data_IF_634233086613
#
_entry.id   IF_634233086613
#
_cell.length_a   1.000
_cell.length_b   1.000
_cell.length_c   1.000
_cell.angle_alpha   90.00
_cell.angle_beta   90.00
_cell.angle_gamma   90.00
#
_symmetry.space_group_name_H-M   'P 1'
#
loop_
_entity.id
_entity.type
_entity.pdbx_description
1 polymer ?
#
# COMPACT_ATOMS: atom_id res chain seq x y z
N UNK A 1 -13.49 6.97 -17.95
CA UNK A 1 -13.58 6.12 -18.81
C UNK A 1 -13.45 5.88 -20.14
N UNK A 2 -12.12 5.56 -20.18
CA UNK A 2 -11.62 5.32 -21.57
C UNK A 2 -10.80 4.67 -21.97
N UNK A 3 -10.57 3.96 -20.56
CA UNK A 3 -9.74 2.00 -20.71
C UNK A 3 -8.67 2.47 -19.71
N UNK A 4 -8.64 3.49 -19.12
CA UNK A 4 -6.83 3.45 -18.22
C UNK A 4 -7.18 2.77 -16.76
N UNK A 5 -8.01 2.92 -16.25
CA UNK A 5 -8.67 2.20 -14.67
C UNK A 5 -8.65 0.72 -15.31
N UNK A 6 -9.28 0.11 -16.45
CA UNK A 6 -9.56 -1.06 -17.04
C UNK A 6 -8.06 -1.65 -16.76
N UNK A 7 -7.13 -1.12 -17.58
CA UNK A 7 -5.90 -1.32 -17.86
C UNK A 7 -5.05 -1.85 -16.56
N UNK A 8 -5.48 -0.91 -15.42
CA UNK A 8 -4.48 -0.61 -14.40
C UNK A 8 -4.97 -1.82 -13.23
N UNK A 9 -6.62 -2.05 -13.51
CA UNK A 9 -6.93 -3.47 -12.79
C UNK A 9 -6.75 -5.05 -13.85
N UNK A 10 -6.25 -4.91 -14.51
CA UNK A 10 -5.24 -5.75 -15.11
C UNK A 10 -4.30 -6.03 -14.52
N UNK A 11 -3.71 -5.04 -14.69
CA UNK A 11 -2.16 -5.02 -13.94
C UNK A 11 -2.38 -5.13 -12.54
N UNK A 12 -3.19 -5.33 -11.83
CA UNK A 12 -3.47 -5.39 -10.28
C UNK A 12 -3.60 -6.56 -10.17
N UNK A 13 -4.08 -7.34 -10.74
CA UNK A 13 -4.32 -8.55 -10.76
C UNK A 13 -3.39 -9.57 -11.64
N UNK A 14 -2.36 -8.96 -12.10
CA UNK A 14 -1.26 -9.44 -12.97
C UNK A 14 -0.58 -10.25 -12.27
N UNK A 15 0.11 -10.74 -11.27
CA UNK A 15 0.95 -11.19 -10.10
C UNK A 15 0.23 -13.13 -10.20
N UNK A 16 -1.24 -13.06 -10.24
CA UNK A 16 -1.88 -14.34 -9.97
C UNK A 16 -2.09 -14.95 -11.26
N UNK A 17 -1.71 -16.23 -11.93
CA UNK A 17 -2.15 -16.40 -12.98
C UNK A 17 -3.46 -16.83 -13.37
N UNK A 18 -3.89 -16.78 -14.38
CA UNK A 18 -5.17 -17.03 -14.99
C UNK A 18 -5.76 -17.98 -15.64
N UNK A 19 -7.03 -18.73 -16.04
CA UNK A 19 -7.65 -19.57 -16.75
C UNK A 19 -7.55 -19.10 -18.03
N UNK A 20 -7.31 -20.02 -18.92
CA UNK A 20 -7.14 -20.25 -20.42
C UNK A 20 -8.52 -18.92 -21.10
N UNK A 21 -8.56 -18.24 -21.18
CA UNK A 21 -9.59 -18.21 -22.08
C UNK A 21 -10.26 -16.41 -21.01
N UNK A 22 -9.91 -16.19 -20.22
CA UNK A 22 -9.53 -15.26 -19.53
C UNK A 22 -9.76 -13.79 -19.99
N UNK A 23 -9.03 -13.24 -20.92
CA UNK A 23 -8.26 -12.07 -21.95
C UNK A 23 -7.33 -12.04 -21.25
N UNK A 24 -6.81 -12.36 -20.00
CA UNK A 24 -5.37 -11.61 -18.65
C UNK A 24 -4.58 -12.39 -18.66
N UNK A 25 -4.81 -14.12 -19.37
CA UNK A 25 -3.47 -15.41 -19.19
C UNK A 25 -2.39 -14.56 -19.77
N UNK A 26 -2.25 -13.09 -20.70
CA UNK A 26 -0.75 -13.19 -20.58
C UNK A 26 -0.75 -11.64 -20.13
N UNK A 27 -1.43 -11.44 -19.13
CA UNK A 27 -1.43 -9.69 -18.54
C UNK A 27 -0.58 -10.21 -17.48
N UNK A 28 0.74 -10.03 -17.33
CA UNK A 28 1.76 -9.92 -15.91
C UNK A 28 1.89 -8.96 -15.54
N UNK A 29 2.36 -8.80 -14.37
CA UNK A 29 2.57 -7.76 -13.33
C UNK A 29 3.95 -8.19 -12.47
N UNK A 30 4.82 -7.45 -11.72
CA UNK A 30 5.55 -7.99 -10.43
C UNK A 30 4.72 -8.49 -9.92
N UNK A 31 5.26 -9.74 -9.24
CA UNK A 31 4.84 -10.52 -7.72
C UNK A 31 4.96 -9.22 -6.62
N UNK A 32 5.56 -8.42 -6.87
CA UNK A 32 5.44 -7.36 -5.54
C UNK A 32 5.06 -6.32 -5.78
N UNK A 33 3.95 -6.12 -7.05
CA UNK A 33 3.43 -5.13 -6.71
C UNK A 33 1.98 -5.06 -6.03
N UNK A 34 2.15 -3.92 -5.27
CA UNK A 34 1.04 -3.44 -4.06
C UNK A 34 0.24 -2.35 -4.86
N UNK A 35 -1.21 -2.45 -5.01
CA UNK A 35 -2.49 -1.52 -5.26
C UNK A 35 -2.10 -0.24 -4.00
N UNK A 36 -1.90 0.50 -4.21
CA UNK A 36 -1.97 1.95 -3.05
C UNK A 36 -3.40 2.88 -3.33
N UNK A 37 -4.25 3.17 -2.45
CA UNK A 37 -5.51 3.70 -2.32
C UNK A 37 -5.17 4.79 -1.26
N UNK A 38 -6.28 5.61 -0.96
CA UNK A 38 -7.03 6.13 0.08
C UNK A 38 -7.70 5.39 0.92
N UNK A 39 -7.63 5.37 1.92
CA UNK A 39 -8.65 4.28 3.00
C UNK A 39 -8.95 5.03 4.18
N UNK A 40 -9.75 5.82 4.39
CA UNK A 40 -10.10 6.81 5.07
C UNK A 40 -10.72 6.20 6.51
N UNK A 41 -10.51 6.74 7.62
CA UNK A 41 -11.04 5.96 8.75
C UNK A 41 -10.98 4.90 9.08
N UNK A 42 -9.37 4.59 8.62
CA UNK A 42 -8.86 2.90 8.81
C UNK A 42 -7.67 2.94 9.96
N UNK A 43 -7.61 1.79 10.59
CA UNK A 43 -6.10 1.99 11.91
C UNK A 43 -5.04 2.31 11.64
N UNK A 44 -3.86 2.66 12.10
CA UNK A 44 -2.63 3.02 12.11
C UNK A 44 -2.03 2.53 13.53
N UNK A 45 -1.21 1.99 12.52
CA UNK A 45 -0.12 1.74 14.50
C UNK A 45 1.31 1.88 13.88
N UNK A 46 1.98 2.92 14.21
CA UNK A 46 3.23 3.24 14.43
C UNK A 46 4.19 3.20 13.31
N UNK A 47 3.75 3.80 12.11
CA UNK A 47 4.44 3.60 11.14
C UNK A 47 4.66 5.45 10.86
N UNK A 48 6.12 5.71 10.53
CA UNK A 48 7.21 5.98 9.99
C UNK A 48 6.66 6.74 8.51
N UNK A 49 5.44 7.94 8.58
CA UNK A 49 5.30 8.84 7.60
C UNK A 49 5.69 10.01 7.32
N UNK A 50 7.15 10.31 8.12
CA UNK A 50 7.49 11.74 7.95
C UNK A 50 8.01 11.69 6.20
N UNK A 51 8.14 10.66 5.61
CA UNK A 51 8.32 11.42 4.32
C UNK A 51 7.24 11.89 3.29
N UNK A 52 6.17 11.88 3.86
CA UNK A 52 4.80 12.41 3.32
C UNK A 52 4.32 13.32 4.36
N UNK A 53 4.47 13.72 5.62
CA UNK A 53 4.00 13.89 6.38
C UNK A 53 4.77 14.87 7.24
N UNK A 54 4.70 15.43 8.01
CA UNK A 54 5.37 16.72 8.32
C UNK A 54 4.72 17.54 9.49
N UNK A 55 4.58 18.09 11.03
CA UNK A 55 4.14 18.87 11.27
C UNK A 55 2.22 18.75 11.65
N UNK A 56 2.02 17.92 12.30
CA UNK A 56 0.77 17.32 12.48
C UNK A 56 0.81 18.45 13.51
N UNK A 57 -0.80 18.70 13.51
CA UNK A 57 -1.38 19.46 14.57
C UNK A 57 -1.43 18.82 15.50
N UNK A 58 -1.16 19.67 16.79
CA UNK A 58 -0.83 18.95 17.59
C UNK A 58 0.49 18.16 18.63
N UNK A 59 1.21 18.41 17.61
CA UNK A 59 2.98 18.06 17.68
C UNK A 59 2.72 16.17 17.89
N UNK A 60 1.59 15.75 17.14
CA UNK A 60 1.52 14.34 16.68
C UNK A 60 2.90 13.95 15.81
N UNK A 61 3.92 12.88 16.22
CA UNK A 61 5.02 12.11 15.77
C UNK A 61 4.64 11.50 14.66
N UNK A 62 5.11 11.86 13.33
CA UNK A 62 5.28 11.51 11.87
C UNK A 62 5.86 10.08 11.69
N UNK A 63 7.26 10.17 12.79
CA UNK A 63 7.98 9.04 12.15
C UNK A 63 7.30 7.92 13.08
N UNK A 64 6.85 7.91 14.20
CA UNK A 64 6.06 6.64 14.99
C UNK A 64 4.41 7.07 15.03
N UNK A 65 3.59 6.92 13.31
CA UNK A 65 2.32 7.68 13.26
C UNK A 65 1.36 6.55 13.91
N UNK A 66 0.40 6.77 14.77
CA UNK A 66 -0.72 5.79 15.27
C UNK A 66 -1.93 6.37 15.37
N UNK A 67 -3.40 6.21 14.65
CA UNK A 67 -4.46 6.49 14.62
C UNK A 67 -5.34 5.63 14.45
N UNK A 68 -6.52 5.82 15.22
CA UNK A 68 -7.72 4.77 15.39
C UNK A 68 -8.23 5.82 13.96
N UNK A 69 -8.39 6.63 13.38
CA UNK A 69 -9.17 7.05 12.32
C UNK A 69 -7.90 7.74 11.69
N UNK A 70 -7.66 7.58 10.61
CA UNK A 70 -6.77 8.18 9.32
C UNK A 70 -7.68 8.67 8.86
N UNK A 71 -7.28 10.08 8.40
CA UNK A 71 -7.66 10.69 7.37
C UNK A 71 -7.00 10.03 5.94
N UNK A 72 -7.40 10.70 4.76
CA UNK A 72 -7.32 10.26 3.28
C UNK A 72 -5.77 10.33 3.13
N UNK A 73 -5.26 11.72 3.38
CA UNK A 73 -3.99 11.65 2.97
C UNK A 73 -2.54 10.55 3.87
N UNK A 74 -3.19 10.43 4.98
CA UNK A 74 -2.43 10.27 6.26
C UNK A 74 -2.50 8.40 6.11
N UNK A 75 -4.00 8.05 5.24
CA UNK A 75 -4.07 6.28 5.46
C UNK A 75 -3.24 6.18 4.38
N UNK A 76 -2.94 7.10 2.94
CA UNK A 76 -2.62 6.95 1.38
C UNK A 76 -0.87 6.70 2.09
N UNK A 77 -0.30 7.89 2.70
CA UNK A 77 0.78 7.53 3.05
C UNK A 77 1.47 6.45 4.41
N UNK A 78 0.39 6.04 4.92
CA UNK A 78 0.68 4.96 5.38
C UNK A 78 0.96 3.69 4.56
N UNK A 79 0.16 3.56 3.89
CA UNK A 79 -0.19 2.46 2.49
C UNK A 79 0.91 2.46 1.95
N UNK A 80 1.72 3.55 1.15
CA UNK A 80 2.95 3.45 0.87
C UNK A 80 3.69 2.90 1.57
N UNK A 81 4.33 3.50 2.70
CA UNK A 81 5.02 3.29 3.63
C UNK A 81 5.42 1.57 4.43
N UNK A 82 3.76 1.08 4.55
CA UNK A 82 3.73 -0.30 4.64
C UNK A 82 3.81 -1.11 3.81
N UNK A 83 3.94 -0.85 2.26
CA UNK A 83 4.16 -1.81 1.07
C UNK A 83 5.45 -1.76 0.80
N UNK A 84 6.55 -0.38 1.17
CA UNK A 84 8.09 -0.32 1.06
C UNK A 84 8.32 -0.91 2.08
N UNK A 85 7.99 -1.56 3.77
CA UNK A 85 9.23 -2.02 4.43
C UNK A 85 8.30 -3.18 3.97
N UNK A 86 7.11 -4.24 3.64
CA UNK A 86 7.58 -5.58 2.65
C UNK A 86 7.96 -5.53 1.43
N UNK A 87 8.50 -4.20 1.26
CA UNK A 87 9.71 -4.48 0.02
C UNK A 87 9.26 -4.41 -1.47
N UNK A 88 7.95 -3.89 -1.21
CA UNK A 88 7.46 -3.73 -2.91
C UNK A 88 8.22 -2.99 -3.92
N UNK A 89 8.00 -3.72 -5.06
CA UNK A 89 9.18 -2.73 -6.05
C UNK A 89 8.35 -2.27 -7.35
N UNK A 90 6.96 -2.55 -7.16
CA UNK A 90 6.02 -1.22 -7.99
C UNK A 90 4.59 -1.27 -7.18
N UNK A 91 4.88 0.29 -7.30
CA UNK A 91 3.37 0.58 -7.09
C UNK A 91 2.10 1.20 -7.97
N UNK A 92 0.78 0.52 -7.41
CA UNK A 92 -0.21 0.66 -8.88
C UNK A 92 -1.07 1.50 -8.08
N UNK A 93 -1.13 3.03 -8.71
CA UNK A 93 -1.86 3.92 -8.20
C UNK A 93 -3.12 4.52 -9.18
N UNK A 94 -4.33 4.60 -8.60
CA UNK A 94 -5.32 5.60 -9.43
C UNK A 94 -5.63 6.56 -8.47
N UNK A 95 -5.74 7.63 -9.45
CA UNK A 95 -6.14 8.82 -8.57
C UNK A 95 -7.50 9.08 -8.86
N UNK A 96 -8.31 8.28 -9.09
CA UNK A 96 -9.14 8.07 -9.04
C UNK A 96 -10.27 7.70 -7.76
N UNK A 97 -8.85 6.71 -6.69
CA UNK A 97 -9.35 6.41 -5.53
C UNK A 97 -8.36 7.19 -4.13
N UNK A 98 -7.75 8.21 -4.79
CA UNK A 98 -6.22 8.74 -3.54
C UNK A 98 -7.18 10.24 -3.28
N UNK A 99 -6.09 10.70 -2.32
CA UNK A 99 -6.48 11.54 -1.53
C UNK A 99 -6.23 12.35 -2.41
N UNK A 100 -6.80 13.96 -3.35
CA UNK A 100 -6.33 14.41 -3.93
C UNK A 100 -5.30 15.66 -3.34
N UNK A 101 -5.65 16.10 -2.22
CA UNK A 101 -4.44 16.83 -1.72
C UNK A 101 -2.79 15.92 -1.34
N UNK A 102 -3.04 14.58 -1.32
CA UNK A 102 -1.84 13.68 -1.17
C UNK A 102 -1.34 13.98 -2.73
N UNK A 103 -1.92 13.37 -3.55
CA UNK A 103 -1.04 13.69 -5.03
C UNK A 103 -0.31 14.55 -5.25
N UNK A 104 -0.81 15.73 -5.23
CA UNK A 104 -0.62 17.36 -5.88
C UNK A 104 -0.75 18.17 -4.87
N UNK A 105 -0.38 19.61 -5.29
CA UNK A 105 -0.24 20.47 -4.62
C UNK A 105 -0.58 21.89 -5.52
N UNK A 106 -1.47 22.91 -5.47
CA UNK A 106 -2.23 23.75 -6.58
C UNK A 106 -0.89 25.01 -6.19
N UNK A 107 -0.55 25.46 -7.43
CA UNK A 107 0.26 26.81 -6.79
C UNK A 107 -0.31 27.83 -6.02
N UNK A 108 -1.52 27.95 -6.49
CA UNK A 108 -2.16 29.31 -5.66
C UNK A 108 -2.67 28.86 -4.48
N UNK A 109 -2.85 27.78 -3.88
CA UNK A 109 -3.06 27.39 -2.67
C UNK A 109 -1.14 27.26 -2.16
N UNK A 110 -0.18 27.17 -2.90
CA UNK A 110 0.94 27.40 -2.61
C UNK A 110 1.15 28.82 -1.69
N UNK A 111 0.38 29.98 -2.68
CA UNK A 111 1.02 31.21 -2.45
C UNK A 111 0.11 31.52 -1.55
N UNK A 112 -1.38 31.24 -0.92
CA UNK A 112 -2.22 31.71 0.31
C UNK A 112 -1.67 31.00 1.11
N UNK A 113 -1.34 29.65 1.00
CA UNK A 113 -0.86 28.35 3.18
C UNK A 113 1.00 28.90 2.90
N UNK A 114 1.12 29.16 3.55
CA UNK A 114 2.67 29.22 3.74
C UNK A 114 3.19 27.87 4.16
N UNK A 115 4.32 27.49 3.27
CA UNK A 115 4.79 25.95 3.37
C UNK A 115 4.93 25.15 4.38
N UNK A 116 5.29 26.48 6.01
CA UNK A 116 5.69 25.52 7.14
C UNK A 116 4.28 25.32 8.01
N UNK A 117 3.00 25.83 7.21
CA UNK A 117 1.56 25.60 7.92
C UNK A 117 0.82 24.23 7.04
N UNK A 118 1.09 23.83 6.30
CA UNK A 118 1.16 22.84 5.03
C UNK A 118 2.22 21.18 5.15
N UNK A 119 1.02 20.58 6.42
CA UNK A 119 2.18 19.42 6.82
C UNK A 119 2.12 18.17 5.74
N UNK A 120 1.65 18.57 4.23
CA UNK A 120 1.42 17.33 4.01
C UNK A 120 2.49 17.74 2.33
N UNK A 121 3.64 16.93 2.23
CA UNK A 121 4.82 16.71 0.69
C UNK A 121 3.59 16.02 -0.19
N UNK A 122 3.41 16.46 -1.03
CA UNK A 122 3.22 15.98 -2.57
C UNK A 122 3.54 14.50 -2.18
N UNK A 123 2.73 13.72 -3.73
CA UNK A 123 3.44 12.70 -4.03
C UNK A 123 3.92 12.64 -5.22
N UNK A 124 3.56 13.33 -5.60
CA UNK A 124 4.35 13.83 -7.17
C UNK A 124 5.78 14.14 -6.75
N UNK A 125 5.98 14.77 -5.76
CA UNK A 125 7.04 15.19 -5.36
C UNK A 125 8.83 13.93 -4.60
N UNK A 126 7.91 13.02 -4.67
CA UNK A 126 8.78 11.82 -4.31
C UNK A 126 8.58 10.39 -5.35
N UNK A 127 8.05 10.24 -6.33
CA UNK A 127 7.98 9.71 -7.40
C UNK A 127 9.06 9.29 -7.79
N UNK A 128 9.87 10.64 -8.39
CA UNK A 128 10.61 10.24 -8.92
C UNK A 128 12.21 9.82 -7.88
N UNK A 129 12.19 10.29 -6.41
CA UNK A 129 12.96 9.53 -5.61
C UNK A 129 12.86 8.17 -5.44
N UNK A 130 11.28 7.43 -5.60
CA UNK A 130 11.15 5.92 -5.33
C UNK A 130 11.73 5.09 -6.88
N UNK A 131 11.93 6.30 -7.45
CA UNK A 131 12.10 5.45 -9.01
C UNK A 131 13.66 4.97 -8.72
N UNK A 132 14.42 6.33 -8.24
CA UNK A 132 15.55 5.83 -8.26
C UNK A 132 16.05 4.62 -7.48
N UNK A 133 15.38 4.52 -6.19
CA UNK A 133 15.72 3.42 -5.69
C UNK A 133 15.00 1.82 -5.86
N UNK A 134 14.56 2.03 -7.39
CA UNK A 134 14.17 0.56 -7.90
C UNK A 134 12.98 0.15 -8.03
N UNK A 135 12.38 1.50 -7.64
CA UNK A 135 10.75 0.91 -7.08
C UNK A 135 9.46 1.70 -8.14
N UNK A 136 9.24 1.12 -8.79
CA UNK A 136 8.40 1.71 -10.18
C UNK A 136 6.89 1.83 -9.83
N UNK A 137 6.82 3.16 -10.17
CA UNK A 137 5.15 3.32 -10.25
C UNK A 137 4.23 3.58 -11.35
N UNK A 138 2.94 2.89 -11.46
CA UNK A 138 2.07 2.80 -12.33
C UNK A 138 1.08 4.06 -12.05
N UNK A 139 1.12 4.87 -12.40
CA UNK A 139 -0.59 5.76 -11.79
C UNK A 139 -1.25 6.34 -13.45
N UNK A 140 -2.29 6.01 -12.62
CA UNK A 140 -3.77 6.20 -13.48
C UNK A 140 -3.57 7.98 -13.51
N UNK A 141 -3.68 9.19 -14.22
CA UNK A 141 -4.02 10.31 -13.81
C UNK A 141 -4.99 10.20 -14.96
N UNK A 142 -6.07 11.35 -14.67
CA UNK A 142 -6.91 12.06 -15.69
C UNK A 142 -6.97 13.44 -15.59
N UNK A 143 -6.61 14.36 -14.17
CA UNK A 143 -7.17 15.36 -14.07
C UNK A 143 -5.62 16.47 -13.62
N UNK A 144 -4.50 15.63 -13.36
CA UNK A 144 -3.31 16.53 -13.29
C UNK A 144 -2.17 16.31 -13.74
N UNK A 145 -1.88 16.91 -14.78
CA UNK A 145 -0.30 17.19 -16.20
C UNK A 145 0.62 17.15 -15.40
N UNK A 146 1.19 17.88 -14.29
CA UNK A 146 2.22 18.11 -13.13
C UNK A 146 3.28 16.39 -13.23
N UNK A 147 2.47 15.65 -13.15
CA UNK A 147 3.24 14.29 -13.65
C UNK A 147 4.25 13.94 -14.82
N UNK A 148 3.62 14.76 -15.61
CA UNK A 148 4.90 15.15 -17.32
C UNK A 148 5.97 15.31 -16.58
N UNK A 149 6.52 16.13 -15.72
CA UNK A 149 7.49 17.17 -15.14
C UNK A 149 8.29 15.22 -15.09
N UNK A 150 7.73 14.25 -14.57
CA UNK A 150 8.44 13.05 -13.89
C UNK A 150 8.48 12.22 -13.85
N UNK A 151 7.51 12.20 -15.46
CA UNK A 151 7.20 10.52 -15.87
C UNK A 151 7.98 9.96 -16.63
N UNK A 152 8.46 8.91 -16.89
CA UNK A 152 9.16 8.42 -17.92
C UNK A 152 9.15 8.01 -19.14
N UNK A 153 7.32 7.62 -19.29
CA UNK A 153 6.72 6.89 -19.96
C UNK A 153 5.44 7.56 -19.61
N UNK A 154 4.76 7.60 -21.03
CA UNK A 154 2.91 8.71 -20.48
C UNK A 154 2.60 7.84 -21.44
N UNK A 155 1.74 7.19 -21.45
CA UNK A 155 0.57 6.00 -22.29
C UNK A 155 -0.70 7.06 -22.25
N UNK A 156 -1.14 7.18 -23.39
CA UNK A 156 -2.88 7.79 -23.32
C UNK A 156 -3.64 6.32 -23.66
N UNK A 157 -4.89 6.25 -22.78
CA UNK A 157 -5.97 5.19 -23.24
C UNK A 157 -6.72 6.20 -24.38
N UNK A 158 -6.85 5.73 -25.28
CA UNK A 158 -8.28 6.56 -25.97
C UNK A 158 -9.17 5.69 -26.60
N UNK A 159 -10.57 5.86 -26.46
CA UNK A 159 -11.79 4.65 -26.74
C UNK A 159 -10.82 3.56 -27.11
N UNK A 160 -10.24 2.80 -25.74
CA UNK A 160 -9.38 0.97 -25.49
C UNK A 160 -8.11 0.89 -25.98
N UNK A 161 -8.23 2.02 -26.89
CA UNK A 161 -6.58 1.73 -27.77
C UNK A 161 -5.59 2.41 -26.69
N UNK A 162 -4.17 1.96 -26.95
CA UNK A 162 -3.29 2.78 -26.40
C UNK A 162 -2.38 3.28 -27.10
N UNK A 163 -1.44 4.24 -26.91
CA UNK A 163 -1.14 5.36 -27.69
C UNK A 163 0.53 5.48 -26.74
N UNK A 164 1.21 5.61 -27.12
CA UNK A 164 2.65 6.27 -26.31
C UNK A 164 2.84 7.69 -27.28
N UNK A 165 2.54 8.24 -25.86
CA UNK A 165 2.17 9.99 -25.91
C UNK A 165 3.54 10.40 -25.33
N UNK A 166 4.62 9.85 -25.07
CA UNK A 166 6.22 10.34 -24.05
C UNK A 166 6.32 11.22 -24.40
N UNK A 167 6.53 11.42 -25.74
CA UNK A 167 6.88 12.95 -26.05
C UNK A 167 6.55 13.87 -26.32
N UNK A 168 5.02 13.77 -26.65
CA UNK A 168 4.03 14.80 -26.52
C UNK A 168 3.79 15.45 -25.24
N UNK A 169 4.33 14.77 -23.95
CA UNK A 169 3.95 14.82 -22.83
C UNK A 169 4.92 15.78 -22.10
N UNK A 170 6.72 14.92 -22.93
CA UNK A 170 7.53 16.16 -22.59
C UNK A 170 7.19 17.71 -23.12
N UNK A 171 7.33 17.18 -24.37
CA UNK A 171 6.93 18.98 -25.03
C UNK A 171 5.99 19.47 -24.29
N UNK A 172 4.72 19.34 -23.76
CA UNK A 172 3.93 19.74 -23.02
C UNK A 172 4.55 20.56 -21.59
N UNK A 173 5.28 20.00 -20.87
CA UNK A 173 5.97 20.12 -19.71
C UNK A 173 6.72 21.12 -19.90
N UNK A 174 7.86 21.36 -20.94
CA UNK A 174 8.96 21.73 -21.23
C UNK A 174 8.06 23.44 -21.88
N UNK A 175 6.63 23.48 -22.59
CA UNK A 175 6.21 24.55 -22.98
C UNK A 175 5.37 25.64 -21.88
N UNK A 176 5.28 24.78 -20.82
CA UNK A 176 4.80 25.71 -19.36
C UNK A 176 5.67 25.99 -18.55
N UNK A 177 5.37 26.71 -17.91
CA UNK A 177 6.46 27.14 -16.49
C UNK A 177 6.19 25.67 -15.33
N UNK A 178 7.73 25.02 -15.70
CA UNK A 178 8.13 24.37 -14.95
C UNK A 178 7.71 23.98 -13.50
N UNK A 179 6.97 23.31 -13.05
CA UNK A 179 6.71 22.91 -11.61
C UNK A 179 8.48 22.84 -10.86
N UNK A 180 8.54 24.12 -10.62
CA UNK A 180 10.40 24.05 -10.31
C UNK A 180 10.25 23.02 -8.65
N UNK A 181 9.52 23.26 -7.83
CA UNK A 181 8.84 22.61 -6.64
C UNK A 181 9.02 20.67 -6.55
N UNK A 182 8.72 20.46 -7.65
CA UNK A 182 8.85 19.07 -7.88
C UNK A 182 9.84 18.59 -8.28
N UNK A 183 10.54 19.63 -9.53
CA UNK A 183 12.23 18.90 -9.63
C UNK A 183 12.84 19.18 -8.92
N UNK A 184 12.98 20.18 -7.87
CA UNK A 184 13.93 20.23 -6.80
C UNK A 184 13.61 19.21 -5.54
N UNK A 185 12.50 19.08 -5.29
CA UNK A 185 12.15 17.50 -4.39
C UNK A 185 12.51 16.17 -4.84
N UNK A 186 12.74 16.33 -6.27
CA UNK A 186 13.26 14.75 -7.14
C UNK A 186 14.47 14.48 -6.53
N UNK A 187 15.35 15.79 -6.51
CA UNK A 187 16.27 15.86 -5.86
C UNK A 187 17.28 15.57 -4.50
N UNK A 188 16.05 15.30 -3.56
CA UNK A 188 16.13 14.90 -2.20
C UNK A 188 15.95 13.63 -1.98
N UNK A 189 16.50 13.28 -0.93
CA UNK A 189 16.25 12.05 -0.42
C UNK A 189 14.37 11.45 -0.53
N UNK A 190 13.98 9.87 -0.21
CA UNK A 190 12.87 10.00 -0.21
C UNK A 190 12.42 10.34 1.39
N UNK A 191 13.47 9.68 2.21
CA UNK A 191 13.17 9.54 3.45
C UNK A 191 14.26 7.98 4.21
N UNK A 192 13.34 7.80 5.12
CA UNK A 192 13.58 6.32 6.10
C UNK A 192 12.03 5.72 5.72
N UNK A 193 12.64 4.41 5.66
CA UNK A 193 11.72 3.20 5.83
C UNK A 193 11.77 2.42 7.04
N UNK A 194 11.11 2.41 8.05
CA UNK A 194 11.61 2.08 9.41
C UNK A 194 10.80 0.49 9.95
N UNK A 195 11.53 -0.25 9.67
CA UNK A 195 11.28 -2.00 10.69
C UNK A 195 10.51 -1.24 11.86
N UNK A 196 9.19 -2.37 11.76
CA UNK A 196 8.45 -2.72 12.87
C UNK A 196 8.35 -3.95 13.06
N UNK A 197 8.00 -4.26 14.72
CA UNK A 197 8.10 -5.67 15.27
C UNK A 197 7.39 -5.87 15.62
N UNK A 198 5.96 -6.86 15.30
CA UNK A 198 4.88 -7.06 15.78
C UNK A 198 4.79 -7.71 17.11
N UNK A 199 4.04 -7.27 18.05
CA UNK A 199 3.82 -7.75 20.00
C UNK A 199 2.57 -8.91 19.54
N UNK A 200 3.30 -10.39 19.50
CA UNK A 200 2.52 -11.33 19.56
C UNK A 200 0.92 -11.06 19.93
N UNK A 201 0.89 -10.43 21.36
CA UNK A 201 0.12 -10.32 22.38
C UNK A 201 -0.99 -9.54 21.67
N UNK A 202 -0.82 -8.41 20.78
CA UNK A 202 -1.86 -7.85 20.64
C UNK A 202 -2.43 -8.25 19.35
N UNK A 203 -2.31 -9.46 18.90
CA UNK A 203 -3.24 -10.33 18.00
C UNK A 203 -3.79 -11.48 18.46
N UNK A 204 -4.01 -11.18 19.64
CA UNK A 204 -4.59 -12.02 20.26
C UNK A 204 -5.92 -11.91 20.56
N UNK A 205 -7.46 -12.79 20.72
CA UNK A 205 -8.78 -12.22 19.46
C UNK A 205 -9.69 -11.86 20.87
N UNK A 206 -8.99 -11.91 22.13
CA UNK A 206 -9.22 -11.99 23.57
C UNK A 206 -10.45 -13.06 23.98
N UNK A 207 -10.18 -14.16 23.40
CA UNK A 207 -11.00 -15.11 23.97
C UNK A 207 -12.13 -15.38 22.65
N UNK A 208 -12.32 -14.16 21.64
CA UNK A 208 -13.17 -14.27 21.16
C UNK A 208 -12.72 -15.04 20.37
N UNK A 209 -14.32 -15.09 19.11
CA UNK A 209 -14.13 -16.04 17.69
C UNK A 209 -13.57 -15.56 16.42
N UNK A 210 -13.07 -16.19 15.81
CA UNK A 210 -12.48 -15.53 14.69
C UNK A 210 -13.38 -16.33 13.49
N UNK A 211 -13.86 -15.25 12.75
CA UNK A 211 -15.00 -15.80 11.68
C UNK A 211 -14.85 -14.84 10.21
N UNK A 212 -14.33 -15.85 9.60
CA UNK A 212 -14.20 -14.83 7.80
C UNK A 212 -15.55 -14.55 7.05
N UNK A 213 -16.35 -13.89 7.16
CA UNK A 213 -17.46 -13.03 6.64
C UNK A 213 -17.26 -13.53 5.20
N UNK A 214 -17.05 -12.35 4.37
CA UNK A 214 -16.50 -12.60 3.72
C UNK A 214 -15.19 -12.33 2.51
N UNK A 215 -14.90 -12.14 1.21
CA UNK A 215 -13.69 -11.89 0.88
C UNK A 215 -12.52 -11.16 1.09
N UNK A 216 -13.84 -9.30 2.09
CA UNK A 216 -12.92 -8.62 2.75
C UNK A 216 -13.49 -8.17 3.96
N UNK A 217 -13.72 -8.99 4.67
CA UNK A 217 -14.13 -9.09 6.02
C UNK A 217 -13.94 -10.10 7.50
N UNK A 218 -13.27 -10.08 8.26
CA UNK A 218 -13.09 -10.95 8.95
C UNK A 218 -13.57 -10.34 10.97
N UNK A 219 -14.49 -11.26 11.29
CA UNK A 219 -14.50 -10.61 12.68
C UNK A 219 -13.76 -10.76 13.41
N UNK A 220 -12.80 -10.49 14.48
CA UNK A 220 -11.50 -11.35 14.78
C UNK A 220 -12.03 -10.79 16.47
N UNK A 221 -12.41 -11.55 17.17
CA UNK A 221 -12.67 -11.34 18.49
C UNK A 221 -13.89 -10.65 18.65
N UNK A 222 -13.50 -9.53 19.26
CA UNK A 222 -14.07 -8.27 19.47
C UNK A 222 -14.14 -6.99 18.80
N UNK A 223 -13.48 -7.18 17.61
CA UNK A 223 -13.37 -5.91 16.55
C UNK A 223 -13.50 -6.75 15.22
N UNK A 224 -14.21 -5.67 14.26
CA UNK A 224 -13.96 -6.16 12.86
C UNK A 224 -12.90 -5.52 11.45
N UNK A 225 -12.28 -6.50 10.85
CA UNK A 225 -11.27 -6.51 10.72
C UNK A 225 -11.39 -6.64 9.06
N UNK A 226 -11.48 -4.94 8.41
CA UNK A 226 -12.15 -4.61 7.24
C UNK A 226 -10.95 -4.78 6.24
N UNK A 227 -11.11 -5.61 5.12
CA UNK A 227 -9.89 -5.63 4.37
C UNK A 227 -9.99 -4.75 2.95
N UNK A 228 -11.17 -4.23 2.79
CA UNK A 228 -11.88 -4.03 1.58
C UNK A 228 -10.73 -3.08 0.97
N UNK A 229 -9.68 -2.17 1.46
CA UNK A 229 -9.00 -1.51 0.81
C UNK A 229 -7.81 -2.45 0.29
N UNK A 230 -7.89 -3.97 0.71
CA UNK A 230 -6.14 -4.61 -0.02
C UNK A 230 -7.52 -5.32 -1.57
N UNK A 231 -7.62 -4.76 -2.27
CA UNK A 231 -7.97 -5.10 -3.63
C UNK A 231 -7.61 -6.10 -4.12
N UNK A 232 -6.23 -6.53 -3.94
CA UNK A 232 -5.60 -7.57 -4.68
C UNK A 232 -6.20 -8.78 -4.30
N UNK A 233 -7.04 -8.90 -3.08
CA UNK A 233 -6.76 -9.96 -2.06
C UNK A 233 -8.86 -10.61 -2.97
N UNK A 234 -8.51 -11.66 -3.72
CA UNK A 234 -9.46 -12.04 -5.21
C UNK A 234 -9.99 -13.07 -4.81
N UNK A 235 -10.04 -14.11 -3.66
CA UNK A 235 -10.86 -14.75 -3.10
C UNK A 235 -11.17 -14.85 -1.33
N UNK A 236 -11.80 -15.75 -1.30
CA UNK A 236 -12.52 -15.62 0.09
C UNK A 236 -11.56 -16.78 0.72
N UNK A 237 -11.56 -17.54 0.13
CA UNK A 237 -10.15 -18.67 0.63
C UNK A 237 -8.66 -17.86 0.90
N UNK A 238 -8.20 -17.09 0.35
CA UNK A 238 -7.41 -16.43 0.94
C UNK A 238 -7.70 -15.23 2.35
N UNK A 239 -8.62 -15.05 2.48
CA UNK A 239 -9.18 -14.57 3.58
C UNK A 239 -9.02 -15.59 4.77
N UNK A 240 -9.21 -16.36 4.74
CA UNK A 240 -9.29 -17.88 5.39
C UNK A 240 -7.49 -18.21 5.59
N UNK A 241 -7.26 -18.55 5.13
CA UNK A 241 -5.54 -17.87 5.27
C UNK A 241 -5.35 -17.12 6.18
N UNK A 242 -5.30 -15.32 5.37
CA UNK A 242 -5.11 -14.47 6.32
C UNK A 242 -5.53 -14.69 8.01
N UNK A 243 -6.97 -15.20 7.91
CA UNK A 243 -7.62 -15.11 9.19
C UNK A 243 -6.18 -16.25 10.01
N UNK A 244 -5.98 -17.17 9.46
CA UNK A 244 -5.34 -18.25 10.26
C UNK A 244 -3.26 -17.97 10.40
N UNK A 245 -2.87 -17.28 9.22
CA UNK A 245 -2.00 -16.61 9.89
C UNK A 245 -1.71 -15.60 11.10
N UNK A 246 -2.67 -14.76 11.27
CA UNK A 246 -2.99 -13.52 11.93
C UNK A 246 -3.07 -14.62 13.09
N UNK A 247 -3.74 -15.67 13.69
CA UNK A 247 -3.97 -16.24 14.89
C UNK A 247 -2.41 -17.07 15.22
N UNK A 248 -1.25 -17.12 14.36
CA UNK A 248 0.14 -18.18 14.42
C UNK A 248 0.72 -16.72 15.19
N UNK A 249 0.58 -15.15 15.04
CA UNK A 249 1.40 -14.42 15.40
C UNK A 249 1.00 -14.28 16.85
N UNK A 250 -0.38 -14.61 17.85
CA UNK A 250 -0.21 -14.69 18.94
C UNK A 250 0.57 -16.00 19.72
N UNK A 251 1.87 -16.56 18.94
CA UNK A 251 2.39 -17.40 19.44
C UNK A 251 4.26 -16.16 19.27
N UNK A 252 4.32 -15.10 18.95
CA UNK A 252 5.36 -14.29 19.03
C UNK A 252 5.65 -14.04 20.59
N UNK A 253 7.08 -14.61 20.77
CA UNK A 253 7.62 -13.92 21.86
C UNK A 253 7.38 -12.11 22.00
N UNK A 254 7.54 -12.22 23.54
CA UNK A 254 7.11 -10.89 23.78
C UNK A 254 8.24 -10.09 23.95
N UNK A 255 8.81 -9.09 22.94
CA UNK A 255 9.82 -8.08 23.30
C UNK A 255 10.54 -8.77 21.99
N UNK A 256 10.18 -9.58 21.25
CA UNK A 256 10.98 -9.91 19.98
C UNK A 256 11.36 -9.14 19.30
N UNK A 257 12.58 -8.85 18.22
CA UNK A 257 12.91 -8.19 17.78
C UNK A 257 12.44 -8.32 16.07
N UNK A 258 11.59 -9.28 16.26
CA UNK A 258 12.10 -9.79 14.39
C UNK A 258 10.97 -9.19 13.94
N UNK A 259 11.42 -8.28 12.90
CA UNK A 259 10.58 -7.23 12.16
C UNK A 259 9.20 -7.97 11.64
N UNK A 260 8.27 -7.27 11.14
CA UNK A 260 7.09 -7.94 10.22
C UNK A 260 7.96 -8.50 9.52
N UNK A 261 8.69 -7.85 8.41
CA UNK A 261 9.06 -8.67 7.16
C UNK A 261 9.90 -10.08 7.33
N UNK A 262 10.76 -10.03 8.47
CA UNK A 262 11.66 -11.54 9.14
C UNK A 262 10.13 -12.04 9.45
N UNK A 263 9.40 -12.02 9.96
CA UNK A 263 8.05 -13.04 10.73
C UNK A 263 7.49 -13.56 9.56
N UNK A 264 6.97 -12.86 9.05
CA UNK A 264 6.34 -13.22 7.36
C UNK A 264 7.12 -13.81 6.38
N UNK A 265 8.51 -13.15 6.16
CA UNK A 265 9.38 -14.58 5.48
C UNK A 265 9.44 -15.45 5.88
N UNK A 266 9.77 -15.63 7.02
CA UNK A 266 9.82 -17.36 7.58
C UNK A 266 8.28 -18.11 7.73
N UNK A 267 7.41 -17.86 7.84
CA UNK A 267 5.95 -17.74 7.59
C UNK A 267 5.91 -18.71 5.82
N UNK A 268 6.49 -17.65 5.39
CA UNK A 268 6.51 -17.97 3.87
C UNK A 268 7.02 -19.25 3.75
N UNK A 269 8.15 -19.28 4.19
CA UNK A 269 9.40 -20.73 3.92
C UNK A 269 8.76 -21.93 4.39
N UNK A 270 8.15 -21.51 5.24
CA UNK A 270 6.74 -22.61 6.39
C UNK A 270 6.32 -22.84 4.83
N UNK A 271 5.25 -22.44 4.56
CA UNK A 271 4.08 -22.87 3.93
C UNK A 271 4.78 -23.19 2.08
N UNK A 272 6.31 -22.60 2.12
CA UNK A 272 6.68 -23.41 0.72
C UNK A 272 6.93 -24.80 1.28
N UNK A 273 7.36 -25.23 2.26
CA UNK A 273 7.79 -26.45 2.94
C UNK A 273 6.81 -27.11 2.79
N UNK A 274 5.69 -26.83 4.14
CA UNK A 274 4.45 -27.57 4.58
C UNK A 274 3.23 -27.69 3.26
N UNK A 275 2.97 -26.63 2.96
CA UNK A 275 1.82 -26.16 2.43
C UNK A 275 0.78 -25.40 3.42
N UNK A 276 -0.13 -25.21 2.88
CA UNK A 276 -0.81 -24.60 3.33
C UNK A 276 -1.63 -25.29 4.49
N UNK A 277 -1.32 -26.35 4.92
CA UNK A 277 -1.61 -27.26 6.41
C UNK A 277 -0.81 -26.77 7.44
N UNK A 278 0.65 -26.26 7.31
CA UNK A 278 1.20 -25.29 8.36
C UNK A 278 0.26 -24.25 8.59
N UNK A 279 -0.53 -24.07 8.70
CA UNK A 279 -1.54 -23.14 9.53
C UNK A 279 -2.98 -23.37 9.90
N UNK A 280 -3.19 -24.90 9.86
CA UNK A 280 -4.07 -25.95 10.22
C UNK A 280 -3.34 -27.18 10.71
N UNK A 281 -2.21 -26.97 11.36
CA UNK A 281 -1.16 -27.70 12.39
C UNK A 281 -1.52 -29.09 11.70
N UNK A 282 -1.33 -29.30 10.22
CA UNK A 282 -1.08 -30.43 9.39
C UNK A 282 -2.78 -30.77 8.69
N UNK A 283 -3.74 -30.63 9.39
CA UNK A 283 -5.19 -30.50 8.67
C UNK A 283 -5.34 -30.03 7.38
N UNK A 284 -5.85 -31.02 6.86
CA UNK A 284 -6.50 -30.46 5.05
C UNK A 284 -7.58 -29.67 5.16
N UNK A 285 -7.48 -27.92 4.91
CA UNK A 285 -8.63 -27.68 4.63
C UNK A 285 -9.03 -26.58 3.09
N UNK A 286 -10.04 -27.44 2.35
CA UNK A 286 -9.73 -27.12 0.95
C UNK A 286 -10.86 -25.90 0.74
N UNK A 287 -10.73 -24.98 2.22
CA UNK A 287 -11.11 -23.73 2.25
C UNK A 287 -10.10 -22.79 1.83
N UNK A 288 -8.66 -23.07 1.72
CA UNK A 288 -7.44 -22.29 1.75
C UNK A 288 -7.01 -21.76 0.61
N UNK A 289 -6.70 -20.84 0.27
CA UNK A 289 -5.64 -20.33 -0.85
C UNK A 289 -4.72 -19.64 -0.41
N UNK A 290 -3.54 -19.55 -0.67
CA UNK A 290 -2.51 -18.90 -0.01
C UNK A 290 -2.12 -16.93 -0.69
N UNK A 291 -2.52 -16.62 0.48
CA UNK A 291 -3.02 -15.07 -0.29
C UNK A 291 -0.85 -14.87 -0.15
N UNK A 292 -0.21 -13.67 -0.61
CA UNK A 292 0.91 -13.51 -0.84
C UNK A 292 1.55 -12.53 0.59
N UNK A 293 2.45 -11.97 0.96
CA UNK A 293 2.89 -11.33 2.21
C UNK A 293 2.49 -10.46 2.04
N UNK A 294 2.39 -9.45 0.91
CA UNK A 294 1.48 -7.98 1.11
C UNK A 294 0.49 -8.68 1.33
N UNK A 295 -0.81 -9.24 1.41
CA UNK A 295 -2.15 -9.32 1.95
C UNK A 295 -2.12 -9.64 3.38
N UNK A 296 -1.35 -10.57 3.92
CA UNK A 296 -0.94 -11.07 5.18
C UNK A 296 -0.79 -9.51 5.82
N UNK A 297 0.17 -8.91 5.82
CA UNK A 297 0.99 -7.66 6.22
C UNK A 297 -0.03 -6.67 6.23
N UNK A 298 -0.93 -6.41 5.17
CA UNK A 298 -1.91 -5.56 4.94
C UNK A 298 -3.16 -5.61 6.25
N UNK A 299 -3.37 -6.66 6.32
CA UNK A 299 -4.15 -7.38 7.43
C UNK A 299 -4.21 -7.19 8.84
N UNK A 300 -2.68 -7.14 8.87
CA UNK A 300 -1.52 -6.97 10.50
C UNK A 300 -1.73 -5.51 10.03
N UNK A 301 -1.43 -4.57 9.85
CA UNK A 301 -1.98 -3.04 9.74
C UNK A 301 -2.97 -2.45 9.85
N UNK A 302 -4.03 -3.32 9.70
CA UNK A 302 -5.47 -2.83 9.93
C UNK A 302 -6.27 -3.36 10.86
N UNK A 303 -5.43 -4.61 12.00
CA UNK A 303 -5.94 -4.90 12.54
C UNK A 303 -5.82 -3.42 13.83
N UNK A 304 -7.30 -3.23 14.56
CA UNK A 304 -7.64 -2.12 15.80
C UNK A 304 -6.81 -2.53 16.83
N UNK A 305 -5.71 -2.96 17.32
CA UNK A 305 -5.30 -3.69 18.61
C UNK A 305 -4.18 -2.17 19.34
N UNK A 306 -4.09 -2.14 20.22
CA UNK A 306 -2.91 -1.44 21.30
C UNK A 306 -1.56 -2.19 21.33
N UNK A 307 -0.93 -1.16 21.18
CA UNK A 307 0.55 -1.72 21.13
C UNK A 307 1.22 -2.83 20.32
N UNK A 308 0.66 -2.80 18.75
CA UNK A 308 0.49 -3.49 17.93
C UNK A 308 2.06 -3.89 17.27
N UNK A 309 2.67 -2.61 17.47
CA UNK A 309 4.29 -2.81 17.43
C UNK A 309 5.21 -2.30 17.91
N UNK A 310 6.62 -2.33 17.80
CA UNK A 310 7.61 -1.68 18.33
C UNK A 310 8.10 -1.13 17.04
N UNK A 311 8.44 0.38 16.93
CA UNK A 311 9.49 0.12 15.82
C UNK A 311 10.81 0.37 16.35
N UNK A 312 11.93 -0.35 15.45
CA UNK A 312 13.49 -0.12 15.49
C UNK A 312 13.84 1.09 15.09
N UNK A 313 14.90 1.44 16.11
CA UNK A 313 15.68 2.97 16.27
C UNK A 313 16.68 2.65 14.92
#
# INVERSE_FOLDING_TARGET
RVGASTLLSALQVGMYNKIPGDGREFCVCSSTAVKIRSEDGRNVSEVNISPFISNLPFGKNTECFASPDASGSTSQATNIMEALEMGAKTLLIDEDTCATNFMIRDDKMMELVHKDKEPITPFLYKVKTLSKQGISVILVVGSCGDFFDVADTTILMDSYSCYDVTNRAKQIAASRATNNGALAASRASFGNVTPRCPVGTAFNPNNGKITVRSKALIAYGDVELDLSGLEQIVSKEQTNSIALALQRLTALENGSKMTIFQVLTQLNALLDHEGLEALTNGQFDGSLARPRTFEIAGAINRLRANESFVQLK
#
